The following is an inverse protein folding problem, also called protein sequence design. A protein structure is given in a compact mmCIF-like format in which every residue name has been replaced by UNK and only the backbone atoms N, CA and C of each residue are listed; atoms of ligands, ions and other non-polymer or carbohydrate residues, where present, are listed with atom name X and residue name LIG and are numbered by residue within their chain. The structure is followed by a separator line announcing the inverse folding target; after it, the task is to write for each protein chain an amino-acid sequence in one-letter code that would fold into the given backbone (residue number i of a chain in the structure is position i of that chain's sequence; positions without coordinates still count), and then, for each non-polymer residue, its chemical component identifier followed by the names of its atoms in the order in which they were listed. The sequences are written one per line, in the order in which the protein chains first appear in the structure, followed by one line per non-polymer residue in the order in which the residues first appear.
data_IF_842551694128
#
_entry.id   IF_842551694128
#
_cell.length_a   1.000
_cell.length_b   1.000
_cell.length_c   1.000
_cell.angle_alpha   90.00
_cell.angle_beta   90.00
_cell.angle_gamma   90.00
#
_symmetry.space_group_name_H-M   'P 1'
#
loop_
_entity.id
_entity.type
_entity.pdbx_description
1 polymer ?
#
# COMPACT_ATOMS: atom_id res chain seq x y z
N UNK A 1 -22.64 -18.28 3.35
CA UNK A 1 -22.66 -16.84 3.14
C UNK A 1 -21.34 -16.69 2.67
N UNK A 2 -21.22 -16.12 1.79
CA UNK A 2 -19.64 -15.33 0.77
C UNK A 2 -19.27 -14.55 2.00
N UNK A 3 -18.03 -14.57 2.41
CA UNK A 3 -17.34 -14.48 3.18
C UNK A 3 -15.81 -13.42 2.30
N UNK A 4 -15.45 -12.11 2.57
CA UNK A 4 -14.20 -11.97 1.78
C UNK A 4 -13.39 -12.57 3.23
N UNK A 5 -12.07 -13.31 3.05
CA UNK A 5 -10.84 -13.77 3.54
C UNK A 5 -9.70 -12.71 3.41
N UNK A 6 -9.43 -11.87 4.60
CA UNK A 6 -8.63 -10.78 4.80
C UNK A 6 -7.75 -10.76 5.86
N UNK A 7 -7.38 -12.53 6.33
CA UNK A 7 -6.64 -12.79 7.80
C UNK A 7 -5.40 -12.73 7.51
N UNK A 8 -4.29 -12.26 6.03
CA UNK A 8 -3.11 -11.77 5.69
C UNK A 8 -3.15 -10.45 6.42
N UNK A 9 -4.20 -9.99 4.83
CA UNK A 9 -3.90 -8.38 5.33
C UNK A 9 -4.36 -7.45 6.70
N UNK A 10 -5.11 -8.14 7.85
CA UNK A 10 -5.06 -8.02 8.78
C UNK A 10 -4.06 -8.52 9.88
N UNK A 11 -3.62 -8.94 9.27
CA UNK A 11 -1.90 -9.40 10.12
C UNK A 11 -0.98 -8.06 9.89
N UNK A 12 -1.07 -7.85 8.51
CA UNK A 12 -0.03 -7.20 8.02
C UNK A 12 -0.10 -5.65 8.30
N UNK A 13 -1.64 -5.26 8.89
CA UNK A 13 -1.96 -3.88 8.84
C UNK A 13 -1.92 -3.40 10.63
N UNK A 14 -2.05 -4.85 11.13
CA UNK A 14 -1.65 -4.48 13.14
C UNK A 14 0.06 -4.85 12.74
N UNK A 15 0.89 -5.21 12.14
CA UNK A 15 2.20 -5.55 12.44
C UNK A 15 2.59 -3.84 11.77
N UNK A 16 1.74 -3.26 10.69
CA UNK A 16 2.05 -1.39 10.90
C UNK A 16 1.56 -0.81 11.66
N UNK A 17 0.98 -1.11 12.88
CA UNK A 17 0.30 -0.68 13.63
C UNK A 17 1.44 -0.69 14.75
N UNK A 18 2.02 -1.71 15.33
CA UNK A 18 2.86 -2.03 16.12
C UNK A 18 4.07 -1.53 15.54
N UNK A 19 4.80 -1.12 14.54
CA UNK A 19 6.05 -0.83 14.18
C UNK A 19 5.61 0.84 14.35
N UNK A 20 4.60 1.85 14.10
CA UNK A 20 4.52 2.97 13.90
C UNK A 20 4.15 3.54 15.43
N UNK A 21 3.63 2.50 15.94
CA UNK A 21 3.57 2.79 17.42
C UNK A 21 4.83 2.43 18.53
N UNK A 22 5.83 2.37 17.73
CA UNK A 22 7.01 2.11 18.41
C UNK A 22 8.16 2.57 18.31
N UNK A 23 8.28 3.03 16.66
CA UNK A 23 9.13 3.04 16.18
C UNK A 23 8.99 4.44 15.33
N UNK A 24 8.31 5.17 15.08
CA UNK A 24 7.52 6.46 14.37
C UNK A 24 8.67 7.59 14.55
N UNK A 25 9.52 8.05 13.65
CA UNK A 25 10.12 8.72 13.29
C UNK A 25 10.14 10.45 13.61
N UNK A 26 10.53 11.05 15.15
CA UNK A 26 10.45 11.77 15.36
C UNK A 26 10.65 13.27 15.02
N UNK A 27 11.29 12.82 13.61
CA UNK A 27 11.79 14.53 12.53
C UNK A 27 10.76 13.82 11.01
N UNK A 28 10.05 13.22 11.26
CA UNK A 28 9.06 13.11 9.91
C UNK A 28 8.65 13.95 9.12
N UNK A 29 8.54 14.26 7.84
CA UNK A 29 8.48 15.21 6.74
C UNK A 29 6.48 14.98 7.05
N UNK A 30 6.33 13.86 7.79
CA UNK A 30 4.63 13.92 7.54
C UNK A 30 3.85 13.63 9.18
N UNK A 31 3.06 13.47 9.68
CA UNK A 31 2.57 13.01 11.08
C UNK A 31 2.42 11.71 10.77
N UNK A 32 2.39 11.13 12.03
CA UNK A 32 2.38 9.42 11.87
C UNK A 32 0.29 9.44 11.80
N UNK A 33 -0.69 10.27 12.20
CA UNK A 33 -2.03 10.52 12.10
C UNK A 33 -2.22 10.02 10.78
N UNK A 34 -1.63 11.07 9.60
CA UNK A 34 -1.56 11.28 8.29
C UNK A 34 -1.19 9.54 7.39
N UNK A 35 -0.01 9.46 7.93
CA UNK A 35 0.43 7.64 7.53
C UNK A 35 -0.70 6.79 7.68
N UNK A 36 -0.67 6.74 9.38
CA UNK A 36 -2.20 6.13 9.41
C UNK A 36 -3.52 5.78 8.84
N UNK A 37 -4.04 7.10 8.76
CA UNK A 37 -5.42 7.44 7.99
C UNK A 37 -5.21 6.87 6.67
N UNK A 38 -3.63 7.28 5.42
CA UNK A 38 -3.65 7.11 4.52
C UNK A 38 -3.68 5.57 3.65
N UNK A 39 -2.73 5.04 4.76
CA UNK A 39 -2.43 3.53 4.05
C UNK A 39 -3.95 2.49 4.50
N UNK A 40 -4.45 3.25 5.80
CA UNK A 40 -5.35 2.04 5.99
C UNK A 40 -6.92 2.61 5.23
N UNK A 41 -7.08 3.94 4.47
CA UNK A 41 -7.63 4.49 3.42
C UNK A 41 -7.63 3.75 2.34
N UNK A 42 -6.81 3.99 2.05
CA UNK A 42 -6.11 3.55 0.54
C UNK A 42 -6.09 2.14 0.62
N UNK A 43 -5.83 0.92 1.37
CA UNK A 43 -6.49 -0.46 1.67
C UNK A 43 -7.77 -0.77 1.52
N UNK A 44 -8.74 -0.05 2.10
CA UNK A 44 -10.18 -0.23 1.67
C UNK A 44 -10.93 0.17 0.36
N UNK A 45 -10.12 1.29 -0.21
CA UNK A 45 -10.94 1.98 -1.05
C UNK A 45 -10.22 0.92 -2.44
N UNK A 46 -9.19 0.08 -2.34
CA UNK A 46 -8.51 -0.79 -3.16
C UNK A 46 -9.15 -1.92 -3.57
N UNK A 47 -9.81 -1.97 -2.81
CA UNK A 47 -10.73 -3.38 -2.37
C UNK A 47 -11.82 -2.91 -3.44
N UNK A 48 -12.57 -2.16 -3.50
CA UNK A 48 -13.90 -1.80 -4.37
C UNK A 48 -13.20 -2.00 -5.41
N UNK A 49 -12.42 -1.20 -6.14
CA UNK A 49 -11.72 -1.31 -7.36
C UNK A 49 -10.82 -2.89 -8.09
N UNK A 50 -10.67 -3.26 -7.18
CA UNK A 50 -9.91 -4.29 -7.48
C UNK A 50 -11.13 -5.86 -7.93
N UNK A 51 -11.96 -5.23 -6.84
CA UNK A 51 -13.60 -5.96 -7.20
C UNK A 51 -14.63 -6.03 -8.21
N UNK A 52 -13.91 -4.37 -8.91
CA UNK A 52 -14.33 -4.01 -10.26
C UNK A 52 -13.65 -4.17 -11.46
N UNK A 53 -12.44 -4.82 -10.97
CA UNK A 53 -11.67 -5.32 -12.00
C UNK A 53 -11.30 -6.96 -12.33
N UNK A 54 -11.92 -7.72 -11.33
CA UNK A 54 -11.38 -9.41 -11.27
C UNK A 54 -10.33 -9.06 -10.53
N UNK A 55 -9.84 -8.42 -10.18
CA UNK A 55 -8.17 -9.28 -9.05
C UNK A 55 -7.95 -9.35 -7.54
N UNK A 56 -7.35 -9.83 -7.54
CA UNK A 56 -7.58 -10.24 -5.88
C UNK A 56 -7.43 -9.01 -5.28
N UNK A 57 -8.28 -9.02 -4.16
CA UNK A 57 -8.89 -7.75 -3.36
C UNK A 57 -7.70 -7.86 -1.85
N UNK A 58 -7.30 -8.75 -1.39
CA UNK A 58 -6.65 -9.07 -0.80
C UNK A 58 -5.31 -8.28 -1.05
N UNK A 59 -4.72 -9.26 -2.49
CA UNK A 59 -3.48 -8.75 -2.97
C UNK A 59 -3.18 -7.20 -2.79
N UNK A 60 -4.35 -6.71 -3.67
CA UNK A 60 -4.05 -5.28 -4.23
C UNK A 60 -4.19 -4.39 -2.65
N UNK A 61 -4.84 -4.77 -1.43
CA UNK A 61 -5.04 -4.39 -0.35
C UNK A 61 -3.76 -4.57 0.40
N UNK A 62 -3.01 -5.52 0.40
CA UNK A 62 -1.55 -5.90 0.82
C UNK A 62 -0.97 -4.50 0.69
N UNK A 63 -0.78 -4.66 -0.94
CA UNK A 63 0.27 -3.78 -1.79
C UNK A 63 -0.32 -2.02 -1.35
N UNK A 64 -1.23 -1.77 -1.24
CA UNK A 64 -1.80 -0.72 -0.51
C UNK A 64 -1.74 0.18 0.58
N UNK A 65 -1.82 -0.95 1.62
CA UNK A 65 -1.23 -0.91 3.11
C UNK A 65 0.32 -0.98 3.08
N UNK A 66 1.29 -1.47 2.01
CA UNK A 66 2.46 -1.07 2.05
C UNK A 66 3.62 0.00 1.13
N UNK A 67 2.42 0.45 0.77
CA UNK A 67 3.06 1.04 -0.27
C UNK A 67 4.05 2.42 -0.05
N UNK A 68 3.52 2.63 1.36
CA UNK A 68 4.38 4.04 1.80
C UNK A 68 4.99 3.66 3.25
N UNK A 69 5.83 2.26 3.39
CA UNK A 69 6.06 1.36 4.45
C UNK A 69 7.76 2.26 4.63
N UNK A 70 8.25 2.91 3.29
CA UNK A 70 9.68 3.93 3.12
C UNK A 70 9.63 4.80 4.28
N UNK A 71 8.14 5.26 4.06
CA UNK A 71 8.13 6.46 4.70
C UNK A 71 7.30 6.55 6.32
N UNK A 72 6.95 5.15 6.76
CA UNK A 72 6.56 4.41 7.65
C UNK A 72 8.42 4.44 9.01
N UNK A 73 9.09 4.26 7.97
CA UNK A 73 10.29 3.50 8.37
C UNK A 73 11.11 5.00 8.57
N UNK A 74 11.34 5.87 7.42
CA UNK A 74 12.29 6.60 8.20
C UNK A 74 11.73 8.20 7.96
N UNK A 75 10.35 8.34 7.88
CA UNK A 75 9.45 9.79 7.71
C UNK A 75 9.81 11.09 6.35
N UNK A 76 10.61 10.28 5.73
CA UNK A 76 11.32 11.20 4.58
C UNK A 76 10.18 11.01 3.78
N UNK A 77 9.82 11.67 2.34
CA UNK A 77 9.00 11.18 1.45
C UNK A 77 9.97 10.86 0.52
N UNK A 78 11.52 11.83 0.08
CA UNK A 78 12.32 11.75 -1.04
C UNK A 78 12.35 10.35 -0.62
N UNK A 79 12.29 9.66 -2.63
CA UNK A 79 12.48 8.63 -2.87
C UNK A 79 12.12 7.43 -2.00
N UNK A 80 11.12 7.25 -1.37
CA UNK A 80 9.78 6.75 0.09
C UNK A 80 9.39 5.50 -0.73
N UNK A 81 8.98 5.63 -1.94
CA UNK A 81 8.73 3.99 -2.86
C UNK A 81 10.10 2.99 -2.92
N UNK A 82 11.29 3.79 -3.57
CA UNK A 82 11.98 2.67 -3.82
C UNK A 82 12.62 2.41 -2.15
N UNK A 83 12.81 3.11 -1.40
CA UNK A 83 13.08 2.71 0.04
C UNK A 83 12.45 1.94 0.50
N UNK A 84 11.19 2.03 0.76
CA UNK A 84 10.03 1.41 1.19
C UNK A 84 10.03 -0.25 0.34
N UNK A 85 10.02 0.04 -0.76
CA UNK A 85 10.17 -1.87 -1.82
C UNK A 85 11.53 -2.46 -1.27
N UNK A 86 13.14 -1.92 -1.12
CA UNK A 86 13.89 -2.18 -0.31
C UNK A 86 14.04 -3.20 0.75
N UNK A 87 12.72 -2.44 1.67
CA UNK A 87 12.91 -2.88 3.17
C UNK A 87 11.32 -3.81 3.24
N UNK A 88 10.94 -4.79 2.26
CA UNK A 88 10.07 -5.17 2.09
C UNK A 88 9.98 -6.68 2.18
N UNK A 89 11.29 -7.38 1.69
CA UNK A 89 11.23 -8.50 1.76
C UNK A 89 11.14 -9.03 3.12
N UNK A 90 12.44 -8.02 4.41
CA UNK A 90 12.49 -8.57 5.64
C UNK A 90 11.01 -8.61 6.38
N UNK A 91 10.22 -7.25 5.60
CA UNK A 91 9.02 -7.43 6.44
C UNK A 91 8.11 -8.51 5.73
N UNK A 92 8.01 -8.79 4.73
CA UNK A 92 7.31 -9.82 4.66
C UNK A 92 7.82 -11.56 4.60
N UNK A 93 9.15 -11.49 5.07
CA UNK A 93 10.04 -12.82 5.65
C UNK A 93 9.23 -12.62 7.32
N UNK A 94 9.80 -11.99 7.70
CA UNK A 94 8.55 -12.33 9.11
C UNK A 94 7.61 -12.01 9.39
N UNK A 95 6.45 -11.69 8.82
CA UNK A 95 4.92 -11.96 8.14
C UNK A 95 5.19 -13.57 7.93
N UNK A 96 6.03 -13.90 6.83
CA UNK A 96 5.58 -15.24 6.41
C UNK A 96 6.10 -16.42 7.71
N UNK A 97 7.32 -16.23 8.54
CA UNK A 97 7.49 -16.39 9.65
C UNK A 97 6.96 -16.99 11.02
N UNK A 98 6.43 -15.81 10.94
CA UNK A 98 5.36 -15.74 12.21
C UNK A 98 4.04 -15.92 12.50
N UNK A 99 3.59 -15.85 10.75
CA UNK A 99 2.14 -16.07 10.72
C UNK A 99 2.00 -16.76 9.69
N UNK A 100 2.64 -17.22 8.90
CA UNK A 100 2.22 -17.60 7.42
C UNK A 100 1.67 -19.30 7.95
N UNK A 101 2.08 -19.90 8.76
CA UNK A 101 1.69 -21.39 8.96
C UNK A 101 0.04 -20.99 9.28
N UNK A 102 -0.56 -20.01 10.08
CA UNK A 102 -1.80 -19.78 10.41
C UNK A 102 -2.68 -19.34 9.49
N UNK A 103 -2.27 -18.05 8.56
CA UNK A 103 -2.79 -17.34 8.09
C UNK A 103 -2.59 -17.12 6.51
N UNK A 104 -1.93 -18.25 6.53
CA UNK A 104 -1.49 -17.94 4.36
C UNK A 104 -0.17 -17.53 4.64
N UNK A 105 0.70 -17.97 3.96
CA UNK A 105 1.94 -17.36 3.24
C UNK A 105 1.81 -16.26 2.49
N UNK A 106 2.36 -15.36 2.06
CA UNK A 106 2.76 -14.53 0.97
C UNK A 106 3.29 -15.17 -0.04
N UNK A 107 2.93 -15.63 -0.99
CA UNK A 107 4.00 -16.19 -2.12
C UNK A 107 5.08 -15.90 -2.75
N UNK A 108 6.10 -16.43 -3.76
CA UNK A 108 6.74 -15.39 -3.99
C UNK A 108 6.10 -14.39 -5.28
N UNK A 109 5.45 -15.02 -5.94
CA UNK A 109 4.69 -14.17 -7.03
C UNK A 109 4.01 -13.32 -6.71
N UNK A 110 2.88 -13.19 -5.58
CA UNK A 110 2.72 -12.25 -4.62
C UNK A 110 3.42 -11.25 -4.22
N UNK A 111 4.63 -11.33 -3.72
CA UNK A 111 5.15 -10.14 -3.17
C UNK A 111 6.02 -9.84 -3.93
N UNK A 112 6.62 -10.52 -5.62
CA UNK A 112 7.20 -9.87 -6.53
C UNK A 112 6.07 -8.75 -6.87
N UNK A 113 4.81 -9.38 -6.96
CA UNK A 113 3.70 -8.13 -7.06
C UNK A 113 3.61 -7.00 -6.38
N UNK A 114 3.82 -7.10 -5.04
CA UNK A 114 3.72 -6.13 -4.03
C UNK A 114 4.84 -5.00 -4.21
N UNK A 115 6.07 -5.64 -4.28
CA UNK A 115 7.44 -4.84 -4.33
C UNK A 115 7.19 -3.99 -5.46
N UNK A 116 7.13 -5.02 -6.50
CA UNK A 116 6.97 -4.17 -7.73
C UNK A 116 6.40 -2.82 -7.87
N UNK A 117 4.79 -3.00 -7.16
CA UNK A 117 3.32 -1.84 -7.33
C UNK A 117 4.46 -0.71 -6.51
N UNK A 118 4.67 -1.39 -5.08
CA UNK A 118 5.52 -0.49 -4.13
C UNK A 118 6.29 0.54 -4.48
N UNK A 119 7.22 -0.48 -5.31
CA UNK A 119 8.54 0.47 -5.95
C UNK A 119 8.66 1.75 -7.03
N UNK A 120 7.32 1.51 -7.67
CA UNK A 120 6.78 2.39 -8.49
C UNK A 120 5.43 2.98 -8.37
N UNK A 121 5.21 3.21 -7.38
CA UNK A 121 3.68 3.58 -7.38
C UNK A 121 3.81 4.49 -7.56
N UNK A 122 4.79 6.10 -6.88
CA UNK A 122 5.20 7.16 -6.96
C UNK A 122 5.03 7.77 -8.80
N UNK A 123 5.13 6.80 -9.53
CA UNK A 123 5.75 7.44 -10.87
C UNK A 123 4.32 7.20 -11.80
N UNK A 124 4.09 8.52 -11.00
CA UNK A 124 2.23 9.23 -11.79
C UNK A 124 2.48 8.68 -13.01
N UNK A 125 3.21 9.40 -14.28
CA UNK A 125 3.23 9.59 -15.38
C UNK A 125 3.13 8.57 -15.92
N UNK A 126 4.19 7.38 -15.50
CA UNK A 126 4.02 6.33 -16.50
C UNK A 126 3.25 5.01 -16.37
N UNK A 127 2.85 4.67 -17.26
CA UNK A 127 1.75 4.21 -17.43
C UNK A 127 2.12 2.50 -17.64
N UNK A 128 1.73 1.80 -17.32
CA UNK A 128 2.32 0.10 -17.47
C UNK A 128 1.09 -0.85 -17.93
N UNK A 129 0.76 -2.18 -18.53
CA UNK A 129 0.20 -3.18 -18.37
C UNK A 129 0.08 -3.86 -17.41
N UNK A 130 0.22 -3.62 -16.34
CA UNK A 130 0.39 -4.38 -15.07
C UNK A 130 -0.78 -3.68 -13.99
N UNK A 131 -1.55 -4.75 -13.75
CA UNK A 131 -2.59 -4.15 -13.16
C UNK A 131 -2.96 -3.78 -11.74
N UNK A 132 -1.94 -4.48 -11.34
CA UNK A 132 -1.97 -4.10 -9.81
C UNK A 132 -1.29 -2.77 -9.33
N UNK A 133 -0.47 -2.74 -10.06
CA UNK A 133 0.66 -1.23 -10.41
C UNK A 133 -0.22 -0.16 -10.53
N UNK A 134 -1.35 0.03 -11.62
CA UNK A 134 -1.84 0.91 -12.17
C UNK A 134 -2.77 1.06 -11.21
N UNK A 135 -3.35 -0.19 -11.01
CA UNK A 135 -4.45 0.47 -9.20
C UNK A 135 -3.87 1.00 -8.30
N UNK A 136 -2.76 0.89 -7.71
CA UNK A 136 -2.35 1.20 -6.92
C UNK A 136 -1.58 2.90 -7.14
N UNK A 137 -1.30 3.04 -7.70
CA UNK A 137 -1.15 4.27 -8.27
C UNK A 137 -2.30 5.46 -8.27
N UNK A 138 -3.18 4.43 -9.05
CA UNK A 138 -4.72 5.52 -9.17
C UNK A 138 -5.73 5.65 -7.80
N UNK A 139 -5.33 4.70 -6.86
CA UNK A 139 -5.99 4.81 -5.65
C UNK A 139 -5.07 5.59 -4.36
N UNK A 140 -3.67 5.65 -4.73
CA UNK A 140 -2.84 6.32 -4.08
C UNK A 140 -3.17 8.06 -4.27
N UNK A 141 -3.88 8.20 -5.61
CA UNK A 141 -3.82 9.88 -5.79
C UNK A 141 -5.07 9.89 -5.80
N UNK A 142 -6.49 9.19 -5.70
CA UNK A 142 -7.88 9.02 -5.32
C UNK A 142 -8.10 9.86 -3.56
N UNK A 143 -7.11 8.69 -2.85
CA UNK A 143 -7.38 8.57 -1.50
C UNK A 143 -7.17 10.28 -1.36
N UNK A 144 -5.08 10.47 -1.77
CA UNK A 144 -4.98 11.83 -1.07
C UNK A 144 -6.06 13.16 -1.93
N UNK A 145 -7.04 12.89 -2.85
CA UNK A 145 -7.86 13.91 -3.53
C UNK A 145 -8.53 13.79 -2.34
N UNK A 146 -9.32 12.63 -2.08
CA UNK A 146 -10.71 12.85 -0.79
C UNK A 146 -10.35 13.06 0.43
N UNK A 147 -8.86 12.79 1.18
CA UNK A 147 -8.30 13.44 2.06
C UNK A 147 -8.54 15.19 2.43
N UNK A 148 -8.55 15.76 0.51
CA UNK A 148 -8.91 17.40 0.72
C UNK A 148 -6.97 17.39 0.12
N UNK A 149 -6.01 16.74 -0.06
CA UNK A 149 -5.10 17.45 -0.57
C UNK A 149 -5.07 18.00 -2.01
N UNK A 150 -4.44 19.19 -1.84
CA UNK A 150 -4.41 19.76 -3.50
C UNK A 150 -3.46 19.08 -4.05
N UNK A 151 -4.39 18.73 -5.43
CA UNK A 151 -4.09 17.47 -6.65
C UNK A 151 -3.64 18.01 -7.62
N UNK A 152 -3.05 18.32 -8.28
CA UNK A 152 -2.84 18.64 -9.77
C UNK A 152 -2.10 17.72 -10.59
N UNK A 153 -1.66 18.17 -12.14
CA UNK A 153 -0.62 16.98 -13.14
C UNK A 153 -1.17 15.49 -12.57
N UNK A 154 -0.34 14.74 -13.00
CA UNK A 154 -0.51 13.45 -12.77
C UNK A 154 -1.23 12.73 -11.90
N UNK A 155 -1.65 13.14 -10.94
CA UNK A 155 -2.20 13.01 -9.50
C UNK A 155 -3.67 13.07 -10.23
N UNK A 156 -4.06 14.32 -10.45
CA UNK A 156 -5.56 14.55 -11.01
C UNK A 156 -5.76 13.97 -12.23
N UNK A 157 -5.17 13.41 -13.15
CA UNK A 157 -5.26 12.61 -14.61
C UNK A 157 -5.63 11.39 -14.07
N UNK A 158 -5.43 10.80 -12.80
CA UNK A 158 -5.28 9.27 -12.50
C UNK A 158 -6.83 9.54 -11.42
N UNK A 159 -6.96 10.60 -10.90
CA UNK A 159 -8.26 10.68 -10.15
C UNK A 159 -9.59 10.74 -10.92
N UNK A 160 -9.43 11.28 -12.07
CA UNK A 160 -10.44 11.34 -13.27
C UNK A 160 -10.63 9.78 -14.05
N UNK A 161 -10.16 8.88 -13.69
CA UNK A 161 -10.31 7.97 -14.35
C UNK A 161 -11.52 7.28 -13.36
N UNK A 162 -12.08 7.77 -12.49
CA UNK A 162 -13.15 7.17 -11.20
C UNK A 162 -14.46 8.24 -10.90
N UNK A 163 -13.95 9.27 -11.65
CA UNK A 163 -14.89 10.43 -11.05
C UNK A 163 -15.73 11.20 -12.35
#
# INVERSE_FOLDING_TARGET
MEKLDFRRLNKILAMLMDKAASDFPEKSEVSLQWTYMHLFSCSQLIKVYALKQGLSQELAAIAAALHDYGLLCTGIKDNHAETGADLLDDFLDRYNTMYGERRGLVTGEERSIIIHAVRHHSEKEDISDEPYLELLKDVDSLDRYLHGVPTGGAYLKRVQRYI
#
